data_IF_688155243026
#
_entry.id   IF_688155243026
#
_cell.length_a   1.000
_cell.length_b   1.000
_cell.length_c   1.000
_cell.angle_alpha   90.00
_cell.angle_beta   90.00
_cell.angle_gamma   90.00
#
_symmetry.space_group_name_H-M   'P 1'
#
loop_
_entity.id
_entity.type
_entity.pdbx_description
1 polymer ?
#
# COMPACT_ATOMS: atom_id res chain seq x y z
N UNK A 1 -69.48 -16.95 -51.33
CA UNK A 1 -69.10 -17.80 -49.88
C UNK A 1 -68.09 -17.77 -49.18
N UNK A 2 -66.65 -17.82 -49.96
CA UNK A 2 -65.62 -17.69 -49.65
C UNK A 2 -64.74 -16.62 -48.72
N UNK A 3 -65.66 -15.43 -49.30
CA UNK A 3 -64.79 -14.41 -48.82
C UNK A 3 -65.77 -14.05 -47.39
N UNK A 4 -67.16 -14.36 -47.35
CA UNK A 4 -67.61 -14.06 -46.24
C UNK A 4 -67.03 -14.66 -44.60
N UNK A 5 -66.62 -15.96 -44.75
CA UNK A 5 -66.15 -16.52 -43.97
C UNK A 5 -64.62 -15.96 -43.82
N UNK A 6 -63.99 -15.40 -44.34
CA UNK A 6 -62.33 -15.21 -44.27
C UNK A 6 -62.43 -14.08 -43.30
N UNK A 7 -63.59 -12.39 -43.76
CA UNK A 7 -63.52 -11.87 -42.41
C UNK A 7 -64.41 -11.97 -41.25
N UNK A 8 -64.94 -13.03 -41.07
CA UNK A 8 -65.80 -13.36 -39.97
C UNK A 8 -64.56 -13.82 -38.96
N UNK A 9 -63.75 -14.60 -39.44
CA UNK A 9 -62.20 -15.48 -38.64
C UNK A 9 -61.58 -14.14 -38.82
N UNK A 10 -60.90 -13.33 -39.73
CA UNK A 10 -60.05 -12.00 -39.17
C UNK A 10 -61.02 -10.97 -38.16
N UNK A 11 -62.37 -10.95 -37.74
CA UNK A 11 -63.23 -10.65 -37.01
C UNK A 11 -63.13 -10.98 -35.63
N UNK A 12 -62.74 -12.33 -35.73
CA UNK A 12 -62.49 -13.31 -34.16
C UNK A 12 -61.08 -13.16 -33.80
N UNK A 13 -60.21 -12.61 -34.62
CA UNK A 13 -58.62 -12.96 -33.93
C UNK A 13 -58.47 -11.21 -33.99
N UNK A 14 -59.23 -10.36 -33.95
CA UNK A 14 -58.75 -9.09 -33.05
C UNK A 14 -59.28 -8.12 -31.86
N UNK A 15 -60.22 -9.71 -31.42
CA UNK A 15 -60.68 -9.69 -30.13
C UNK A 15 -60.00 -10.11 -28.61
N UNK A 16 -59.04 -11.36 -28.89
CA UNK A 16 -58.36 -11.89 -28.11
C UNK A 16 -57.14 -10.70 -27.63
N UNK A 17 -57.52 -9.41 -27.13
CA UNK A 17 -56.67 -8.92 -26.29
C UNK A 17 -56.35 -9.79 -24.76
N UNK A 18 -55.45 -10.20 -24.52
CA UNK A 18 -55.05 -10.82 -23.73
C UNK A 18 -55.26 -10.21 -22.15
N UNK A 19 -55.87 -10.29 -21.60
CA UNK A 19 -56.72 -9.59 -20.33
C UNK A 19 -55.14 -9.84 -19.54
N UNK A 20 -54.48 -9.00 -19.36
CA UNK A 20 -53.62 -9.57 -18.20
C UNK A 20 -53.97 -9.67 -16.82
N UNK A 21 -54.41 -10.68 -16.36
CA UNK A 21 -55.25 -11.32 -15.23
C UNK A 21 -54.08 -10.46 -14.48
N UNK A 22 -54.49 -9.03 -13.95
CA UNK A 22 -53.55 -8.77 -12.48
C UNK A 22 -53.36 -9.63 -11.55
N UNK A 23 -52.61 -9.75 -11.45
CA UNK A 23 -52.30 -11.13 -10.14
C UNK A 23 -51.37 -10.51 -8.95
N UNK A 24 -51.13 -10.97 -8.32
CA UNK A 24 -50.19 -10.47 -6.98
C UNK A 24 -49.04 -10.63 -7.33
N UNK A 25 -47.88 -9.79 -7.71
CA UNK A 25 -46.74 -9.82 -8.43
C UNK A 25 -45.44 -8.99 -7.30
N UNK A 26 -44.04 -9.13 -7.16
CA UNK A 26 -43.55 -8.37 -6.91
C UNK A 26 -41.56 -8.39 -7.52
N UNK A 27 -41.41 -7.71 -7.67
CA UNK A 27 -40.36 -7.47 -8.42
C UNK A 27 -39.28 -6.96 -7.29
N UNK A 28 -38.16 -8.05 -6.70
CA UNK A 28 -37.02 -7.58 -6.38
C UNK A 28 -35.84 -8.56 -6.58
N UNK A 29 -34.79 -7.79 -6.32
CA UNK A 29 -33.49 -8.43 -6.61
C UNK A 29 -33.23 -10.17 -6.03
N UNK A 30 -32.65 -10.80 -6.64
CA UNK A 30 -32.43 -12.17 -5.45
C UNK A 30 -31.38 -12.05 -4.69
N UNK A 31 -30.90 -10.91 -4.52
CA UNK A 31 -29.70 -10.78 -3.49
C UNK A 31 -29.00 -9.16 -3.99
N UNK A 32 -28.57 -8.56 -2.82
CA UNK A 32 -28.16 -7.09 -2.47
C UNK A 32 -26.92 -7.20 -2.30
N UNK A 33 -25.72 -6.74 -2.35
CA UNK A 33 -24.58 -6.50 -1.61
C UNK A 33 -24.57 -5.28 -0.83
N UNK A 34 -24.39 -4.82 0.82
CA UNK A 34 -23.59 -3.83 1.46
C UNK A 34 -22.45 -3.96 2.18
N UNK A 35 -21.63 -3.25 2.48
CA UNK A 35 -20.69 -2.91 3.40
C UNK A 35 -21.29 -2.94 4.75
N UNK A 36 -20.00 -3.71 5.46
CA UNK A 36 -20.92 -3.31 7.04
C UNK A 36 -20.55 -2.39 7.64
N UNK A 37 -21.69 -1.71 8.05
CA UNK A 37 -21.89 -0.89 8.85
C UNK A 37 -22.29 -0.02 8.13
N UNK A 38 -22.69 0.53 6.77
CA UNK A 38 -22.82 1.11 5.78
C UNK A 38 -24.59 1.49 5.22
N UNK A 39 -25.13 1.59 4.58
CA UNK A 39 -26.36 1.15 4.19
C UNK A 39 -26.91 0.34 2.79
N UNK A 40 -28.01 -0.32 3.18
CA UNK A 40 -28.53 -0.80 1.64
C UNK A 40 -29.73 -0.88 1.21
N UNK A 41 -29.83 -0.44 -0.20
CA UNK A 41 -30.98 -0.16 -0.56
C UNK A 41 -31.76 -1.14 -1.45
N UNK A 42 -32.87 -1.81 -0.95
CA UNK A 42 -33.37 -2.65 -1.74
C UNK A 42 -34.53 -2.34 -2.45
N UNK A 43 -34.28 -2.44 -4.09
CA UNK A 43 -35.54 -1.97 -4.77
C UNK A 43 -36.24 -3.04 -4.95
N UNK A 44 -37.64 -2.41 -4.90
CA UNK A 44 -38.55 -2.97 -4.75
C UNK A 44 -40.03 -2.54 -5.38
N UNK A 45 -40.74 -3.18 -6.61
CA UNK A 45 -41.96 -2.81 -6.77
C UNK A 45 -42.98 -4.22 -7.21
N UNK A 46 -44.09 -3.77 -6.64
CA UNK A 46 -45.21 -4.60 -6.51
C UNK A 46 -46.56 -4.53 -7.01
N UNK A 47 -47.38 -5.15 -7.56
CA UNK A 47 -48.75 -5.39 -7.93
C UNK A 47 -49.94 -5.94 -7.54
N UNK A 48 -50.75 -5.57 -7.35
CA UNK A 48 -51.99 -6.20 -6.85
C UNK A 48 -53.17 -6.15 -7.91
N UNK A 49 -54.24 -7.28 -8.08
CA UNK A 49 -55.28 -7.07 -8.69
C UNK A 49 -56.24 -5.64 -8.13
N UNK A 50 -56.75 -5.11 -9.87
CA UNK A 50 -57.48 -3.75 -9.17
C UNK A 50 -58.89 -4.16 -8.47
N UNK A 51 -58.68 -3.08 -7.29
CA UNK A 51 -59.86 -3.69 -6.60
C UNK A 51 -61.14 -3.15 -6.85
N UNK A 52 -61.43 -2.53 -8.35
CA UNK A 52 -62.42 -1.99 -9.19
C UNK A 52 -63.18 -0.69 -8.22
N UNK A 53 -62.53 -0.53 -7.06
CA UNK A 53 -63.29 0.90 -5.93
C UNK A 53 -61.45 1.22 -5.86
N UNK A 54 -61.68 3.01 -5.14
CA UNK A 54 -60.73 4.09 -4.88
C UNK A 54 -60.23 3.08 -3.60
N UNK A 55 -59.11 2.60 -3.95
CA UNK A 55 -58.15 2.15 -2.19
C UNK A 55 -57.39 3.13 -1.67
N UNK A 56 -57.56 3.03 -0.39
CA UNK A 56 -57.05 4.36 0.15
C UNK A 56 -56.16 3.68 1.89
N UNK A 57 -55.23 3.62 2.05
CA UNK A 57 -54.45 3.38 3.12
C UNK A 57 -53.50 2.50 2.75
N UNK A 58 -51.99 2.03 2.51
CA UNK A 58 -51.56 1.22 2.12
C UNK A 58 -50.79 0.83 3.32
N UNK A 59 -50.26 -0.22 4.07
CA UNK A 59 -49.62 -0.65 4.80
C UNK A 59 -48.69 -1.80 4.54
N UNK A 60 -47.12 -1.05 4.08
CA UNK A 60 -46.11 -2.20 3.56
C UNK A 60 -45.12 -2.73 5.02
N UNK A 61 -44.73 -3.83 4.85
CA UNK A 61 -44.23 -4.54 6.04
C UNK A 61 -43.41 -5.96 5.06
N UNK A 62 -41.94 -5.31 5.53
CA UNK A 62 -41.01 -6.58 6.02
C UNK A 62 -40.54 -7.24 6.38
N UNK A 63 -40.59 -8.22 5.88
CA UNK A 63 -40.19 -9.77 7.09
C UNK A 63 -38.72 -10.23 6.85
N UNK A 64 -38.24 -10.91 7.80
CA UNK A 64 -36.89 -11.72 7.53
C UNK A 64 -37.42 -13.26 7.10
N UNK A 65 -37.09 -14.22 6.93
CA UNK A 65 -37.36 -15.50 7.34
C UNK A 65 -38.21 -16.25 8.07
N UNK A 66 -37.91 -15.75 9.42
CA UNK A 66 -38.31 -16.34 10.59
C UNK A 66 -39.95 -15.42 10.98
N UNK A 67 -40.21 -15.10 9.97
CA UNK A 67 -41.26 -14.08 10.24
C UNK A 67 -41.12 -12.59 11.02
N UNK A 68 -40.16 -11.92 11.33
CA UNK A 68 -40.19 -11.14 12.07
C UNK A 68 -40.45 -10.03 10.97
N UNK A 69 -40.92 -8.82 11.77
CA UNK A 69 -41.20 -7.37 11.27
C UNK A 69 -39.53 -6.74 11.44
N UNK A 70 -38.81 -6.91 10.25
CA UNK A 70 -37.93 -5.84 9.93
C UNK A 70 -38.13 -4.60 9.55
N UNK A 71 -38.98 -4.15 9.07
CA UNK A 71 -40.01 -2.69 8.50
C UNK A 71 -41.18 -2.83 8.75
N UNK A 72 -41.61 -1.90 9.31
CA UNK A 72 -43.11 -1.33 9.44
C UNK A 72 -43.53 0.08 8.61
N UNK A 73 -44.33 0.27 8.03
CA UNK A 73 -45.05 1.65 8.01
C UNK A 73 -45.48 2.03 9.12
N UNK A 74 -45.89 1.58 10.61
CA UNK A 74 -45.86 2.37 11.94
C UNK A 74 -44.45 1.17 12.90
N UNK A 75 -43.45 1.97 13.39
CA UNK A 75 -42.26 1.88 13.15
C UNK A 75 -42.44 1.41 15.04
N UNK A 76 -43.52 1.51 15.24
CA UNK A 76 -43.79 0.72 16.43
C UNK A 76 -44.03 -1.18 16.56
N UNK A 77 -44.73 -1.66 15.50
CA UNK A 77 -44.64 -2.76 14.84
C UNK A 77 -43.20 -3.56 14.41
N UNK A 78 -41.84 -2.48 14.07
CA UNK A 78 -40.48 -3.22 13.90
C UNK A 78 -39.99 -3.67 15.70
N UNK A 79 -39.03 -4.43 15.40
CA UNK A 79 -38.12 -4.95 16.29
C UNK A 79 -37.12 -4.02 16.36
N UNK A 80 -36.86 -3.98 17.63
CA UNK A 80 -36.26 -2.99 18.15
C UNK A 80 -35.20 -2.70 17.68
N UNK A 81 -33.92 -3.59 17.30
CA UNK A 81 -32.89 -4.14 16.52
C UNK A 81 -32.68 -3.30 15.22
N UNK A 82 -34.19 -3.33 14.37
CA UNK A 82 -34.55 -2.15 13.07
C UNK A 82 -34.93 -1.19 13.28
N UNK A 83 -35.94 -0.89 14.45
CA UNK A 83 -36.85 0.33 14.46
C UNK A 83 -36.18 1.57 13.95
N UNK A 84 -34.99 1.80 14.56
CA UNK A 84 -34.08 2.70 13.85
C UNK A 84 -33.32 3.20 12.47
N UNK A 85 -32.69 1.81 12.11
CA UNK A 85 -32.02 1.46 10.82
C UNK A 85 -33.07 1.13 9.98
N UNK A 86 -34.07 0.73 9.97
CA UNK A 86 -35.15 0.78 8.67
C UNK A 86 -35.70 1.88 7.90
N UNK A 87 -36.13 1.74 6.89
CA UNK A 87 -37.39 3.29 6.63
C UNK A 87 -37.78 2.22 4.59
N UNK A 88 -38.80 2.24 5.04
CA UNK A 88 -39.68 2.46 3.13
C UNK A 88 -39.14 3.51 2.55
N UNK A 89 -38.34 2.92 1.75
CA UNK A 89 -38.32 4.44 0.45
C UNK A 89 -39.36 4.87 -0.39
N UNK A 90 -39.85 3.75 -0.90
CA UNK A 90 -41.00 3.83 -1.57
C UNK A 90 -42.24 4.05 -1.66
N UNK A 91 -43.14 4.94 -2.26
CA UNK A 91 -44.25 5.16 -2.28
C UNK A 91 -45.58 3.89 -2.54
N UNK A 92 -46.04 3.73 -1.61
CA UNK A 92 -46.89 2.80 -1.44
C UNK A 92 -47.74 2.73 -2.57
N UNK A 93 -48.70 3.89 -2.38
CA UNK A 93 -49.45 3.83 -3.56
C UNK A 93 -49.34 4.02 -5.37
N UNK A 94 -47.74 4.08 -5.70
CA UNK A 94 -47.46 4.12 -6.67
C UNK A 94 -46.31 2.55 -7.07
N UNK A 95 -47.28 1.69 -5.98
CA UNK A 95 -45.96 0.26 -5.91
C UNK A 95 -45.00 0.01 -5.46
N UNK A 96 -44.41 1.21 -5.03
CA UNK A 96 -43.15 1.44 -4.57
C UNK A 96 -42.79 1.18 -3.35
N UNK A 97 -41.95 -0.58 -3.09
CA UNK A 97 -42.27 -0.60 -1.80
C UNK A 97 -40.33 -0.82 -1.16
N UNK A 98 -39.48 0.33 -2.25
CA UNK A 98 -38.26 0.15 -1.63
C UNK A 98 -38.19 0.10 -0.34
N UNK A 99 -36.85 -0.40 0.15
CA UNK A 99 -36.82 -0.88 1.42
C UNK A 99 -35.16 -0.01 1.44
N UNK A 100 -35.04 0.87 2.81
CA UNK A 100 -33.63 1.17 3.19
C UNK A 100 -32.69 0.28 4.32
N UNK A 101 -31.59 -0.19 4.52
CA UNK A 101 -31.72 -0.86 6.33
C UNK A 101 -29.98 0.17 5.92
N UNK A 102 -30.33 0.70 7.15
CA UNK A 102 -28.65 1.88 7.68
C UNK A 102 -28.15 1.09 8.47
N UNK A 103 -27.13 1.74 8.56
CA UNK A 103 -25.82 0.76 9.81
C UNK A 103 -25.90 -0.66 9.61
N UNK A 104 -25.80 -1.43 8.14
CA UNK A 104 -25.72 -3.24 8.57
C UNK A 104 -24.94 -3.92 8.87
N UNK A 105 -25.33 -4.80 9.99
CA UNK A 105 -24.95 -5.72 10.74
C UNK A 105 -24.86 -7.49 9.96
N UNK A 106 -23.78 -7.70 10.36
CA UNK A 106 -23.67 -9.25 9.94
C UNK A 106 -24.72 -9.86 10.04
N UNK A 107 -25.52 -9.58 11.12
CA UNK A 107 -26.85 -10.17 11.36
C UNK A 107 -28.06 -10.10 11.13
N UNK A 108 -28.02 -9.18 9.73
CA UNK A 108 -29.01 -8.66 9.20
C UNK A 108 -29.31 -9.20 7.65
N UNK A 109 -28.12 -9.76 7.87
CA UNK A 109 -27.87 -10.92 6.45
C UNK A 109 -29.12 -12.15 6.41
N UNK A 110 -29.38 -12.54 5.37
CA UNK A 110 -30.71 -13.67 5.32
C UNK A 110 -32.08 -13.11 3.74
N UNK A 111 -32.83 -13.66 3.67
CA UNK A 111 -33.72 -13.76 2.83
C UNK A 111 -35.07 -13.15 3.60
N UNK A 112 -34.73 -11.78 3.08
CA UNK A 112 -36.39 -10.41 3.15
C UNK A 112 -37.71 -11.09 2.23
N UNK A 113 -38.71 -10.68 2.48
CA UNK A 113 -39.47 -10.56 1.85
C UNK A 113 -40.79 -9.60 2.44
N UNK A 114 -41.19 -8.63 0.64
CA UNK A 114 -42.65 -8.02 1.28
C UNK A 114 -43.70 -8.21 1.24
N UNK A 115 -44.54 -7.77 2.34
CA UNK A 115 -46.11 -8.01 2.71
C UNK A 115 -46.52 -6.46 2.33
N UNK A 116 -47.81 -6.62 1.75
CA UNK A 116 -48.52 -5.26 1.69
C UNK A 116 -50.08 -5.53 2.13
N UNK A 117 -50.42 -4.64 3.02
CA UNK A 117 -51.83 -4.46 3.49
C UNK A 117 -52.89 -3.29 3.09
N UNK A 118 -53.79 -3.61 2.12
CA UNK A 118 -54.67 -2.69 1.39
C UNK A 118 -55.96 -2.41 2.22
N UNK A 119 -56.18 -0.97 3.12
CA UNK A 119 -57.69 -1.01 3.48
C UNK A 119 -58.71 -1.35 2.92
N UNK A 120 -59.70 -2.17 3.59
CA UNK A 120 -61.13 -2.30 2.87
C UNK A 120 -60.60 -2.98 1.61
N UNK A 121 -59.74 -3.96 0.94
CA UNK A 121 -59.11 -4.54 0.05
C UNK A 121 -58.86 -5.61 0.21
N UNK A 122 -57.67 -6.36 0.40
CA UNK A 122 -57.06 -7.47 0.78
C UNK A 122 -55.79 -7.16 1.20
N UNK A 123 -54.77 -7.85 1.70
CA UNK A 123 -53.52 -8.42 1.85
C UNK A 123 -52.90 -9.81 1.30
N UNK A 124 -51.16 -8.95 1.48
CA UNK A 124 -50.90 -10.31 0.23
C UNK A 124 -49.15 -10.41 0.94
N UNK A 125 -48.69 -11.89 0.93
CA UNK A 125 -47.17 -11.56 1.26
C UNK A 125 -46.58 -12.17 0.38
N UNK A 126 -45.49 -11.71 -0.25
CA UNK A 126 -44.63 -11.95 -1.50
C UNK A 126 -43.67 -12.77 -1.28
N UNK A 127 -44.19 -14.23 -0.80
CA UNK A 127 -42.78 -15.12 0.10
C UNK A 127 -42.21 -15.91 -1.03
N UNK A 128 -42.50 -15.93 -2.15
CA UNK A 128 -41.89 -16.46 -3.23
C UNK A 128 -41.26 -15.38 -3.80
N UNK A 129 -41.14 -14.19 -3.91
CA UNK A 129 -39.85 -13.08 -4.34
C UNK A 129 -39.06 -12.54 -2.90
N UNK A 130 -38.31 -13.72 -2.47
CA UNK A 130 -37.23 -13.08 -1.45
C UNK A 130 -35.79 -12.59 -2.16
N UNK A 131 -35.35 -11.52 -1.13
CA UNK A 131 -34.15 -10.85 -1.97
C UNK A 131 -32.75 -11.54 -0.64
N UNK A 132 -32.00 -11.91 -0.92
CA UNK A 132 -31.10 -12.16 0.11
C UNK A 132 -30.15 -10.96 0.35
N UNK A 133 -29.89 -10.06 1.58
CA UNK A 133 -28.78 -9.74 1.96
C UNK A 133 -27.68 -10.07 2.48
N UNK A 134 -26.11 -9.68 2.01
CA UNK A 134 -25.05 -10.44 1.47
C UNK A 134 -24.20 -9.10 2.08
N UNK A 135 -23.42 -9.00 3.48
CA UNK A 135 -22.49 -7.98 4.35
C UNK A 135 -21.03 -8.35 3.46
N UNK A 136 -20.49 -7.95 2.47
CA UNK A 136 -19.54 -7.86 1.44
C UNK A 136 -18.15 -6.86 2.68
N UNK A 137 -17.14 -7.15 2.29
CA UNK A 137 -16.07 -6.67 3.14
C UNK A 137 -15.11 -5.94 1.75
N UNK A 138 -14.40 -4.94 1.75
CA UNK A 138 -13.52 -4.56 0.80
C UNK A 138 -12.70 -5.46 0.28
N UNK A 139 -12.45 -5.23 -1.10
CA UNK A 139 -11.59 -6.12 -1.96
C UNK A 139 -10.45 -5.40 -2.09
N UNK A 140 -9.24 -5.92 -2.03
CA UNK A 140 -7.86 -5.17 -2.04
C UNK A 140 -6.77 -5.80 -2.93
N UNK A 141 -6.51 -5.80 -4.49
CA UNK A 141 -5.97 -6.50 -5.24
C UNK A 141 -4.64 -5.51 -5.35
N UNK A 142 -3.56 -6.42 -5.23
CA UNK A 142 -2.25 -6.20 -5.71
C UNK A 142 -1.26 -7.02 -6.21
N UNK A 143 -0.18 -7.08 -7.18
CA UNK A 143 0.89 -8.23 -7.36
C UNK A 143 0.95 -8.67 -6.00
N UNK A 144 0.91 -9.84 -6.31
CA UNK A 144 1.90 -10.56 -4.76
C UNK A 144 4.05 -10.11 -4.62
N UNK A 145 4.60 -9.96 -5.85
CA UNK A 145 5.70 -9.57 -5.76
C UNK A 145 5.75 -8.35 -6.68
N UNK A 146 6.27 -7.82 -6.28
CA UNK A 146 6.81 -6.49 -6.65
C UNK A 146 7.81 -5.99 -7.11
N UNK A 147 8.58 -5.49 -7.96
CA UNK A 147 10.09 -4.75 -7.82
C UNK A 147 10.32 -3.28 -7.31
N UNK A 148 11.26 -3.20 -7.11
CA UNK A 148 11.96 -1.67 -6.38
C UNK A 148 11.65 -0.70 -7.45
N UNK A 149 11.56 0.44 -7.59
CA UNK A 149 10.99 1.52 -8.49
C UNK A 149 10.16 1.40 -9.74
N UNK A 150 10.01 -0.18 -9.70
CA UNK A 150 8.47 -0.25 -11.05
C UNK A 150 7.09 0.41 -10.75
N UNK A 151 7.03 0.94 -12.06
CA UNK A 151 5.33 1.33 -11.54
C UNK A 151 4.47 -0.15 -11.28
N UNK A 152 3.92 0.12 -10.23
CA UNK A 152 2.74 -1.15 -9.19
C UNK A 152 1.16 -0.25 -9.55
N UNK A 153 0.19 -1.27 -9.25
CA UNK A 153 -0.90 -0.57 -9.54
C UNK A 153 -1.70 -1.49 -8.63
N UNK A 154 -2.44 -0.51 -7.46
CA UNK A 154 -2.95 -1.76 -6.19
C UNK A 154 -4.56 -1.67 -6.85
N UNK A 155 -5.54 -1.91 -6.49
CA UNK A 155 -7.00 -1.79 -6.90
C UNK A 155 -7.53 -1.99 -5.06
N UNK A 156 -8.60 -1.01 -4.95
CA UNK A 156 -9.45 -1.42 -3.69
C UNK A 156 -10.83 -1.57 -3.99
N UNK A 157 -11.73 -2.02 -4.18
CA UNK A 157 -12.87 -2.16 -4.45
C UNK A 157 -13.77 -2.44 -3.30
N UNK A 158 -15.40 -2.05 -3.77
CA UNK A 158 -16.25 -2.00 -2.46
C UNK A 158 -18.13 -2.00 -3.28
N UNK A 159 -18.70 -2.85 -2.70
CA UNK A 159 -20.01 -2.89 -3.10
C UNK A 159 -21.01 -2.02 -2.25
N UNK A 160 -21.46 -1.10 -2.81
CA UNK A 160 -22.59 -0.64 -2.07
C UNK A 160 -23.76 -0.01 -2.71
N UNK A 161 -24.72 0.00 -1.95
CA UNK A 161 -26.49 0.65 -2.65
C UNK A 161 -26.52 2.04 -2.38
N UNK A 162 -25.72 2.84 -1.31
CA UNK A 162 -26.33 4.11 -1.21
C UNK A 162 -25.78 5.30 -2.67
N UNK A 163 -26.16 5.95 -3.45
CA UNK A 163 -25.67 6.17 -4.61
C UNK A 163 -25.20 7.94 -3.35
N UNK A 164 -26.20 8.48 -2.67
CA UNK A 164 -26.20 9.74 -2.48
C UNK A 164 -24.49 10.37 -1.09
N UNK A 165 -24.35 8.72 -0.97
CA UNK A 165 -22.97 8.57 0.03
C UNK A 165 -21.69 7.66 -0.71
N UNK A 166 -21.40 8.01 -1.89
CA UNK A 166 -20.10 7.22 -2.28
C UNK A 166 -19.30 7.05 -1.27
N UNK A 167 -18.56 5.68 -1.36
CA UNK A 167 -17.55 5.59 -0.41
C UNK A 167 -16.22 6.74 -0.96
N UNK A 168 -15.16 6.91 0.42
CA UNK A 168 -13.97 7.74 -0.76
C UNK A 168 -12.96 6.74 0.55
N UNK A 169 -11.89 7.11 -0.49
CA UNK A 169 -10.51 5.83 -0.07
C UNK A 169 -9.32 6.74 0.34
N UNK A 170 -8.84 6.37 0.78
CA UNK A 170 -7.47 6.90 1.65
C UNK A 170 -6.52 5.68 1.70
N UNK A 171 -5.28 6.25 1.35
CA UNK A 171 -4.47 5.01 1.02
C UNK A 171 -3.00 5.03 1.85
N UNK A 172 -2.62 3.89 2.36
CA UNK A 172 -1.19 4.03 3.61
C UNK A 172 0.05 4.61 2.65
N UNK A 173 -0.03 4.70 1.22
CA UNK A 173 1.09 5.13 0.49
C UNK A 173 1.16 6.14 -0.39
N UNK A 174 1.98 6.47 -0.80
CA UNK A 174 1.84 8.15 -1.59
C UNK A 174 1.74 7.35 -3.20
N UNK A 175 0.69 7.79 -4.12
CA UNK A 175 0.77 7.73 -5.27
C UNK A 175 -0.06 8.58 -6.30
N UNK A 176 -0.58 8.26 -7.91
CA UNK A 176 -1.27 8.54 -8.60
C UNK A 176 -2.67 7.73 -8.03
N UNK A 177 -3.80 8.43 -7.01
CA UNK A 177 -4.99 7.92 -7.02
C UNK A 177 -5.90 8.51 -8.15
N UNK A 178 -6.76 7.26 -8.51
CA UNK A 178 -7.82 7.02 -9.17
C UNK A 178 -8.97 6.48 -8.94
N UNK A 179 -10.52 6.86 -8.99
CA UNK A 179 -11.53 6.76 -7.75
C UNK A 179 -12.46 6.80 -8.91
N UNK A 180 -13.40 5.33 -9.17
CA UNK A 180 -14.61 5.40 -10.38
C UNK A 180 -15.33 4.93 -8.96
N UNK A 181 -16.93 5.14 -10.16
CA UNK A 181 -17.70 4.48 -9.54
C UNK A 181 -18.80 3.97 -10.57
N UNK A 182 -19.31 2.70 -10.44
CA UNK A 182 -19.81 2.41 -11.65
C UNK A 182 -21.02 1.56 -10.99
N UNK A 183 -22.33 1.45 -11.71
CA UNK A 183 -23.52 0.84 -11.48
C UNK A 183 -23.97 -0.07 -12.34
N UNK A 184 -23.71 -1.55 -11.46
CA UNK A 184 -24.19 -2.49 -11.70
C UNK A 184 -25.51 -3.15 -12.54
N UNK A 185 -26.29 -2.70 -11.34
CA UNK A 185 -27.90 -3.00 -11.66
C UNK A 185 -28.76 -1.55 -10.49
N UNK A 186 -29.89 -1.85 -10.73
CA UNK A 186 -30.67 -0.78 -9.77
C UNK A 186 -30.33 -1.35 -8.62
N UNK A 187 -30.40 -0.46 -7.29
CA UNK A 187 -29.95 -0.10 -6.56
C UNK A 187 -28.68 -0.50 -5.93
N UNK A 188 -27.36 -0.79 -6.80
CA UNK A 188 -25.69 -1.57 -6.31
C UNK A 188 -25.42 -0.89 -7.25
N UNK A 189 -24.37 -0.80 -6.57
CA UNK A 189 -22.75 0.19 -7.28
C UNK A 189 -21.62 -0.58 -6.72
N UNK A 190 -20.39 -0.34 -7.49
CA UNK A 190 -19.40 -0.68 -6.79
C UNK A 190 -18.36 0.41 -7.06
N UNK A 191 -17.88 1.04 -6.36
CA UNK A 191 -16.20 2.23 -6.30
C UNK A 191 -15.45 1.41 -6.07
N UNK A 192 -14.50 1.77 -6.60
CA UNK A 192 -13.13 1.24 -7.00
C UNK A 192 -11.80 2.45 -6.91
N UNK A 193 -10.80 2.22 -5.99
CA UNK A 193 -10.39 2.97 -5.97
C UNK A 193 -8.86 2.10 -6.55
N UNK A 194 -7.99 3.02 -7.10
CA UNK A 194 -6.70 2.23 -8.07
C UNK A 194 -5.82 3.49 -7.69
N UNK A 195 -4.42 3.05 -6.51
CA UNK A 195 -3.32 3.64 -6.01
C UNK A 195 -2.73 2.94 -7.53
N UNK A 196 -1.71 4.36 -8.07
CA UNK A 196 -0.38 4.22 -8.75
C UNK A 196 0.77 4.37 -8.21
N UNK A 197 1.79 3.71 -7.77
CA UNK A 197 3.36 3.80 -6.81
C UNK A 197 4.22 3.51 -7.43
N UNK A 198 5.38 3.61 -6.87
CA UNK A 198 6.62 3.28 -6.96
C UNK A 198 6.90 2.39 -5.44
N UNK A 199 7.20 1.47 -5.31
CA UNK A 199 7.51 0.49 -4.57
C UNK A 199 9.07 0.89 -4.24
N UNK A 200 9.97 1.02 -2.91
CA UNK A 200 11.14 0.96 -2.90
C UNK A 200 11.79 -0.16 -1.92
N UNK A 201 12.41 -0.51 -1.43
CA UNK A 201 13.17 -1.37 -0.39
C UNK A 201 12.99 -1.27 0.78
N UNK A 202 12.57 -0.04 1.23
CA UNK A 202 11.87 0.18 2.78
C UNK A 202 10.28 -0.69 2.59
N UNK A 203 9.72 -0.54 2.00
CA UNK A 203 8.73 -1.01 1.61
C UNK A 203 8.35 -2.64 1.75
N UNK A 204 9.56 -3.21 1.55
CA UNK A 204 9.35 -4.76 1.60
C UNK A 204 8.54 -5.06 3.10
N UNK A 205 7.71 -5.84 3.30
CA UNK A 205 7.41 -6.40 4.06
C UNK A 205 6.35 -5.31 5.25
N UNK A 206 6.36 -4.45 4.57
CA UNK A 206 4.97 -3.48 4.92
C UNK A 206 3.86 -3.44 4.46
N UNK A 207 2.83 -3.38 5.12
CA UNK A 207 1.90 -2.89 4.95
C UNK A 207 1.16 -2.33 4.46
N UNK A 208 0.83 -2.44 2.68
CA UNK A 208 -0.46 -1.68 2.21
C UNK A 208 -1.67 -1.87 2.82
N UNK A 209 -2.56 -0.17 3.03
CA UNK A 209 -3.36 -0.14 3.51
C UNK A 209 -4.34 0.81 2.43
N UNK A 210 -5.58 0.18 2.47
CA UNK A 210 -6.50 1.02 2.20
C UNK A 210 -8.18 1.35 3.05
N UNK A 211 -8.47 2.52 3.11
CA UNK A 211 -9.07 2.90 4.40
C UNK A 211 -10.33 3.08 3.66
N UNK A 212 -11.09 2.91 3.69
CA UNK A 212 -12.38 3.38 3.08
C UNK A 212 -13.71 4.07 4.07
N UNK A 213 -13.64 5.45 4.16
CA UNK A 213 -15.04 5.81 5.03
C UNK A 213 -16.08 6.13 4.20
N UNK A 214 -17.30 5.98 4.81
CA UNK A 214 -18.89 5.80 4.99
C UNK A 214 -19.09 7.67 5.42
N UNK A 215 -20.46 7.72 4.84
CA UNK A 215 -21.23 8.57 5.69
C UNK A 215 -21.31 8.29 7.02
N UNK A 216 -21.18 9.40 8.14
CA UNK A 216 -21.00 9.28 9.70
C UNK A 216 -19.98 8.78 9.77
N UNK A 217 -18.94 9.06 9.46
CA UNK A 217 -17.32 8.54 10.07
C UNK A 217 -16.74 7.23 10.02
N UNK A 218 -17.99 6.10 9.54
CA UNK A 218 -17.91 5.11 9.59
C UNK A 218 -16.90 5.15 8.34
N UNK A 219 -16.15 3.93 9.39
CA UNK A 219 -14.43 3.18 8.69
C UNK A 219 -13.54 1.70 8.63
N UNK A 220 -13.85 1.41 7.22
CA UNK A 220 -13.70 -0.11 6.89
C UNK A 220 -11.94 0.30 5.98
N UNK A 221 -11.14 -0.68 7.32
CA UNK A 221 -10.02 -1.22 6.54
C UNK A 221 -9.91 -2.59 5.77
N UNK A 222 -9.42 -2.23 4.84
CA UNK A 222 -8.31 -3.75 4.09
C UNK A 222 -6.99 -3.32 4.05
N UNK A 223 -6.10 -4.48 3.94
CA UNK A 223 -4.79 -4.63 4.02
C UNK A 223 -4.03 -5.86 3.24
N UNK A 224 -2.81 -5.61 2.60
CA UNK A 224 -1.97 -6.89 2.44
C UNK A 224 -0.85 -6.39 2.55
N UNK A 225 0.61 -7.39 2.63
CA UNK A 225 1.63 -7.16 3.15
C UNK A 225 2.12 -6.93 1.55
N UNK A 226 3.26 -6.09 1.13
CA UNK A 226 3.82 -6.03 0.12
C UNK A 226 5.17 -6.51 0.35
N UNK A 227 5.16 -7.54 -1.18
CA UNK A 227 6.65 -8.67 -1.43
C UNK A 227 7.50 -7.29 -2.25
N UNK A 228 8.44 -6.55 -1.99
CA UNK A 228 9.27 -6.08 -2.57
C UNK A 228 10.39 -6.88 -2.86
N UNK A 229 11.08 -7.31 -4.22
CA UNK A 229 11.93 -7.58 -4.78
C UNK A 229 12.80 -6.43 -5.18
N UNK A 230 14.13 -6.13 -5.05
CA UNK A 230 15.51 -5.33 -4.98
C UNK A 230 16.77 -6.21 -5.04
N UNK A 231 17.63 -5.21 -6.31
CA UNK A 231 18.44 -5.94 -6.29
C UNK A 231 19.48 -5.85 -4.96
N UNK A 232 20.43 -6.59 -4.48
CA UNK A 232 22.08 -6.35 -3.73
C UNK A 232 21.96 -4.69 -3.35
N UNK A 233 22.55 -4.53 -2.06
CA UNK A 233 22.85 -3.12 -1.51
C UNK A 233 23.93 -3.60 -0.58
N UNK A 234 25.18 -3.36 -0.61
CA UNK A 234 26.32 -3.79 0.60
C UNK A 234 26.80 -2.72 1.26
N UNK A 235 26.41 -2.79 2.58
CA UNK A 235 25.90 -1.91 3.46
C UNK A 235 27.38 -1.35 4.01
N UNK A 236 28.02 -0.02 4.42
CA UNK A 236 29.24 0.55 4.29
C UNK A 236 29.56 0.29 5.77
N UNK A 237 29.09 -0.52 6.58
CA UNK A 237 29.25 -1.20 7.70
C UNK A 237 30.01 -2.11 7.79
N UNK A 238 30.09 -2.88 6.13
CA UNK A 238 31.14 -4.18 5.60
C UNK A 238 32.35 -3.55 5.78
N UNK A 239 33.54 -4.16 6.01
CA UNK A 239 34.97 -3.88 6.35
C UNK A 239 35.76 -5.24 6.97
N UNK A 240 36.46 -5.05 7.00
CA UNK A 240 37.85 -6.08 7.64
C UNK A 240 38.04 -5.57 8.51
N UNK A 241 38.84 -6.51 9.75
CA UNK A 241 39.33 -6.44 11.70
C UNK A 241 39.96 -7.17 11.21
N UNK A 242 41.28 -6.70 12.61
CA UNK A 242 42.10 -7.85 12.82
C UNK A 242 42.11 -8.17 14.17
N UNK A 243 41.81 -9.45 14.43
CA UNK A 243 42.12 -9.64 16.18
C UNK A 243 42.36 -11.10 16.50
N UNK A 244 43.16 -10.81 17.55
CA UNK A 244 44.12 -11.61 17.84
C UNK A 244 45.41 -12.19 16.82
N UNK A 245 45.70 -11.16 16.22
CA UNK A 245 46.18 -11.22 14.84
C UNK A 245 45.55 -12.26 13.33
N UNK A 246 44.49 -12.38 13.47
CA UNK A 246 43.78 -13.38 12.76
C UNK A 246 42.71 -12.00 11.52
N UNK A 247 42.83 -11.69 10.68
CA UNK A 247 42.11 -10.79 9.79
C UNK A 247 40.64 -11.31 9.54
N UNK A 248 39.56 -11.13 9.78
CA UNK A 248 38.48 -11.36 9.55
C UNK A 248 37.91 -10.06 8.40
N UNK A 249 37.02 -10.12 7.31
CA UNK A 249 36.45 -9.30 6.66
C UNK A 249 34.76 -9.99 7.05
N UNK A 250 34.32 -9.22 7.18
CA UNK A 250 32.56 -9.03 7.05
C UNK A 250 31.85 -7.90 5.89
N UNK A 251 31.17 -8.74 4.82
CA UNK A 251 30.08 -8.74 4.12
C UNK A 251 29.02 -8.12 3.86
N UNK A 252 28.18 -7.44 4.60
CA UNK A 252 26.68 -7.37 5.02
C UNK A 252 26.24 -6.70 3.94
N UNK A 253 25.47 -7.11 3.11
CA UNK A 253 24.56 -7.21 2.07
C UNK A 253 22.84 -7.13 2.33
N UNK A 254 22.30 -6.24 2.04
CA UNK A 254 20.68 -6.19 2.08
C UNK A 254 20.20 -6.53 0.41
N UNK A 255 19.37 -7.55 0.12
CA UNK A 255 18.87 -7.96 -0.93
C UNK A 255 17.42 -9.07 -0.92
N UNK A 256 16.30 -8.63 -2.00
CA UNK A 256 15.45 -9.23 -1.59
C UNK A 256 15.05 -9.96 -3.14
N UNK A 257 15.31 -11.20 -3.93
CA UNK A 257 15.87 -12.62 -3.02
C UNK A 257 17.06 -12.13 -2.31
N UNK A 258 17.94 -13.03 -1.66
CA UNK A 258 19.24 -13.14 -1.27
C UNK A 258 19.86 -13.50 -2.53
N UNK A 259 21.34 -12.81 -1.90
CA UNK A 259 22.19 -12.54 -2.97
C UNK A 259 23.02 -13.92 -2.46
N UNK A 260 24.03 -13.88 -3.59
CA UNK A 260 25.07 -14.85 -3.83
C UNK A 260 26.43 -13.60 -3.40
N UNK A 261 26.93 -14.15 -2.55
CA UNK A 261 28.00 -13.15 -2.05
C UNK A 261 29.37 -13.95 -1.69
N UNK A 262 30.17 -13.34 -2.51
CA UNK A 262 32.00 -13.52 -3.10
C UNK A 262 32.77 -12.97 -2.96
N UNK A 263 33.85 -13.23 -2.29
CA UNK A 263 35.35 -12.50 -1.77
C UNK A 263 35.69 -12.67 -3.16
N UNK A 264 36.61 -11.50 -3.21
CA UNK A 264 37.74 -11.92 -4.67
C UNK A 264 39.10 -11.45 -3.87
N UNK A 265 40.27 -11.84 -3.77
CA UNK A 265 41.80 -11.47 -3.38
C UNK A 265 42.58 -12.07 -4.51
N UNK A 266 42.99 -10.92 -5.40
CA UNK A 266 43.99 -10.47 -6.89
C UNK A 266 42.51 -11.42 -7.61
N UNK A 267 43.25 -12.29 -8.02
CA UNK A 267 42.74 -13.26 -9.66
C UNK A 267 41.55 -14.49 -8.70
N UNK A 268 41.52 -14.42 -7.48
CA UNK A 268 41.41 -15.55 -6.98
C UNK A 268 39.79 -15.64 -6.16
N UNK A 269 38.75 -15.95 -6.73
CA UNK A 269 37.32 -16.19 -5.95
C UNK A 269 37.89 -17.33 -4.67
N UNK A 270 37.22 -16.13 -3.44
CA UNK A 270 36.95 -17.09 -2.31
C UNK A 270 35.74 -16.95 -1.52
N UNK A 271 35.68 -18.52 -0.97
CA UNK A 271 34.46 -18.64 -0.30
C UNK A 271 34.23 -18.19 1.10
N UNK A 272 33.50 -17.72 1.39
CA UNK A 272 33.32 -17.32 2.88
C UNK A 272 33.24 -18.37 4.20
N UNK A 273 34.35 -18.17 5.08
CA UNK A 273 34.09 -19.30 5.93
C UNK A 273 33.16 -19.17 7.42
N UNK A 274 32.46 -18.41 6.79
CA UNK A 274 30.61 -18.24 7.46
C UNK A 274 29.61 -17.26 7.14
N UNK A 275 28.31 -17.75 7.26
CA UNK A 275 27.45 -17.10 6.11
C UNK A 275 26.37 -16.81 7.74
N UNK A 276 25.68 -15.92 7.65
CA UNK A 276 24.62 -15.71 8.64
C UNK A 276 23.47 -15.01 7.75
N UNK A 277 22.13 -15.09 8.06
CA UNK A 277 21.18 -14.50 6.97
C UNK A 277 20.03 -14.14 8.62
N UNK A 278 19.23 -13.15 8.32
CA UNK A 278 18.24 -12.62 9.23
C UNK A 278 17.41 -11.67 8.27
N UNK A 279 16.36 -12.26 7.58
CA UNK A 279 15.46 -11.53 6.65
C UNK A 279 15.96 -11.27 5.45
N UNK A 280 16.22 -9.86 5.41
CA UNK A 280 16.51 -9.61 3.57
C UNK A 280 18.14 -9.15 3.94
N UNK A 281 18.91 -9.80 5.19
CA UNK A 281 20.30 -9.00 5.29
C UNK A 281 21.26 -10.37 5.66
N UNK A 282 22.19 -10.72 4.48
CA UNK A 282 23.42 -11.46 4.60
C UNK A 282 24.13 -11.25 4.76
N UNK A 283 24.90 -11.93 5.94
CA UNK A 283 26.70 -11.04 6.16
C UNK A 283 27.20 -12.19 5.78
N UNK A 284 28.00 -12.04 5.49
CA UNK A 284 29.01 -13.50 4.68
C UNK A 284 30.52 -12.69 5.40
N UNK A 285 31.23 -14.11 5.63
CA UNK A 285 32.67 -13.71 6.73
C UNK A 285 33.94 -14.69 6.24
N UNK A 286 34.95 -13.85 5.98
CA UNK A 286 36.07 -14.55 5.41
C UNK A 286 36.79 -13.81 6.04
N UNK A 287 37.79 -15.34 6.57
CA UNK A 287 38.49 -15.45 7.44
C UNK A 287 40.01 -16.27 6.50
N UNK A 288 40.98 -15.61 6.17
CA UNK A 288 41.67 -16.13 5.61
C UNK A 288 43.72 -15.41 6.13
N UNK A 289 44.05 -16.09 5.35
CA UNK A 289 45.66 -15.41 5.47
C UNK A 289 45.75 -14.72 3.75
N UNK A 290 45.36 -13.26 4.08
CA UNK A 290 45.35 -12.41 3.33
C UNK A 290 46.95 -12.45 2.60
N UNK A 291 48.18 -12.57 3.25
CA UNK A 291 49.48 -12.14 2.67
C UNK A 291 49.92 -10.75 2.47
N UNK A 292 50.13 -10.34 1.46
CA UNK A 292 50.63 -8.93 0.96
C UNK A 292 49.51 -7.99 0.24
N UNK A 293 48.09 -8.49 -0.15
CA UNK A 293 47.58 -7.91 -0.01
C UNK A 293 46.87 -6.67 0.63
N UNK A 294 46.45 -5.49 0.31
CA UNK A 294 45.97 -4.42 0.79
C UNK A 294 44.79 -4.32 1.19
N UNK A 295 43.41 -5.01 -0.03
CA UNK A 295 42.88 -5.09 0.34
C UNK A 295 41.74 -6.53 -0.46
N UNK A 296 40.36 -6.74 -0.79
CA UNK A 296 39.91 -7.94 -0.73
C UNK A 296 38.23 -7.28 -1.12
N UNK A 297 38.05 -7.35 -2.54
CA UNK A 297 36.71 -7.17 -2.78
C UNK A 297 35.41 -8.19 -2.53
N UNK A 298 34.32 -7.43 -1.90
CA UNK A 298 33.25 -8.26 -1.84
C UNK A 298 31.98 -7.88 -3.10
N UNK A 299 31.61 -9.44 -3.33
CA UNK A 299 30.37 -8.54 -4.60
C UNK A 299 29.81 -9.81 -4.33
N UNK A 300 28.04 -9.24 -4.58
CA UNK A 300 27.03 -9.60 -4.01
C UNK A 300 25.83 -9.83 -5.57
N UNK A 301 25.56 -10.73 -5.84
CA UNK A 301 24.61 -10.72 -7.36
C UNK A 301 23.29 -11.45 -6.25
N UNK A 302 22.03 -11.32 -7.14
CA UNK A 302 20.68 -11.42 -7.12
C UNK A 302 20.62 -11.78 -8.76
N UNK A 303 19.37 -12.22 -9.28
CA UNK A 303 18.76 -12.11 -10.34
C UNK A 303 18.07 -10.75 -10.93
N UNK A 304 18.27 -9.63 -10.21
CA UNK A 304 18.11 -7.99 -9.97
C UNK A 304 19.14 -7.57 -10.64
N UNK A 305 20.37 -8.15 -10.25
CA UNK A 305 21.24 -7.02 -10.03
C UNK A 305 22.94 -7.36 -9.79
N UNK A 306 23.35 -6.40 -9.07
CA UNK A 306 24.51 -6.95 -8.35
C UNK A 306 25.11 -5.79 -8.09
N UNK A 307 26.00 -5.84 -6.80
CA UNK A 307 26.82 -4.46 -6.09
C UNK A 307 27.98 -5.19 -5.44
N UNK A 308 29.32 -4.14 -5.37
CA UNK A 308 30.30 -4.19 -4.85
C UNK A 308 31.05 -3.81 -4.57
N UNK A 309 31.95 -3.86 -3.08
CA UNK A 309 32.84 -2.85 -2.35
C UNK A 309 33.76 -3.65 -2.17
N UNK A 310 35.30 -2.54 -2.30
CA UNK A 310 36.50 -2.67 -1.69
C UNK A 310 36.51 -2.33 -0.15
N UNK A 311 36.82 -3.45 0.36
CA UNK A 311 37.23 -3.57 1.89
C UNK A 311 38.79 -3.66 1.93
N UNK A 312 39.43 -2.59 2.79
CA UNK A 312 40.80 -2.00 2.96
C UNK A 312 40.91 -3.61 4.15
N UNK A 313 42.31 -4.23 4.15
CA UNK A 313 42.49 -5.16 5.02
C UNK A 313 43.54 -4.46 6.10
N UNK A 314 43.58 -4.81 7.21
CA UNK A 314 44.17 -4.03 8.27
C UNK A 314 45.67 -3.87 8.39
N UNK A 315 46.52 -2.89 8.29
CA UNK A 315 47.90 -2.72 8.16
C UNK A 315 48.67 -4.09 9.46
N UNK A 316 49.28 -4.21 8.52
CA UNK A 316 49.99 -5.15 9.51
C UNK A 316 50.77 -4.66 10.58
N UNK A 317 50.62 -4.25 11.41
CA UNK A 317 51.36 -3.43 12.90
C UNK A 317 52.95 -4.36 13.30
N UNK A 318 53.67 -4.25 12.07
CA UNK A 318 55.39 -4.71 12.50
C UNK A 318 55.97 -3.65 12.26
N UNK A 319 55.53 -2.20 12.13
CA UNK A 319 55.93 -0.84 12.44
C UNK A 319 56.67 -0.60 13.77
N UNK A 320 55.38 -0.68 14.82
CA UNK A 320 55.72 -0.03 15.66
C UNK A 320 56.33 -0.88 16.96
N UNK A 321 56.81 -1.70 16.53
CA UNK A 321 57.80 -2.53 17.50
C UNK A 321 59.23 -2.24 16.86
N UNK A 322 59.77 -2.22 15.13
CA UNK A 322 61.04 -0.80 14.85
C UNK A 322 60.92 0.31 15.43
N UNK A 323 59.83 0.97 15.24
CA UNK A 323 59.93 2.13 15.77
C UNK A 323 60.31 3.10 17.31
N UNK A 324 59.82 2.03 18.22
CA UNK A 324 60.16 2.15 19.41
C UNK A 324 61.38 1.09 20.03
N UNK A 325 61.99 0.28 19.25
CA UNK A 325 62.92 -0.08 19.51
C UNK A 325 64.30 1.12 18.88
N UNK A 326 63.73 1.57 18.10
CA UNK A 326 65.12 2.60 17.21
C UNK A 326 64.76 4.00 18.17
N UNK A 327 63.52 4.56 18.53
CA UNK A 327 63.52 5.45 19.65
C UNK A 327 64.42 5.13 20.74
N UNK A 328 64.32 3.81 21.49
CA UNK A 328 64.91 3.50 22.27
C UNK A 328 66.62 3.25 22.57
N UNK A 329 67.00 3.11 20.99
CA UNK A 329 68.10 3.43 21.05
C UNK A 329 68.86 4.66 20.82
N UNK A 330 68.49 5.46 20.35
CA UNK A 330 68.13 6.94 19.92
C UNK A 330 68.38 7.58 21.08
N UNK A 331 67.35 7.28 22.27
CA UNK A 331 67.64 7.84 23.29
C UNK A 331 67.84 7.32 24.40
N UNK A 332 68.78 6.01 24.23
CA UNK A 332 70.13 5.79 24.95
C UNK A 332 71.35 6.33 24.36
N UNK A 333 71.59 6.46 23.28
CA UNK A 333 72.81 7.27 22.07
C UNK A 333 72.91 8.84 22.78
N UNK A 334 71.70 9.00 22.99
CA UNK A 334 71.50 11.08 23.72
C UNK A 334 71.60 11.04 25.40
N UNK A 335 71.28 9.70 26.13
CA UNK A 335 71.79 9.96 27.19
C UNK A 335 73.48 9.79 27.34
N UNK A 336 73.92 9.20 26.59
CA UNK A 336 75.06 8.37 26.92
C UNK A 336 76.33 9.82 26.15
N UNK A 337 75.53 10.35 25.46
CA UNK A 337 76.62 11.61 24.43
C UNK A 337 76.38 12.77 25.77
N UNK A 338 74.88 12.94 26.41
CA UNK A 338 75.15 14.07 27.48
C UNK A 338 75.79 13.90 28.67
N UNK A 339 75.62 12.41 29.42
CA UNK A 339 76.74 11.74 30.58
C UNK A 339 78.50 12.62 29.91
N UNK A 340 78.49 11.87 28.77
CA UNK A 340 79.91 12.72 28.35
C UNK A 340 80.27 13.75 28.27
N UNK A 341 79.63 14.66 27.64
CA UNK A 341 79.55 16.26 27.58
C UNK A 341 79.30 16.26 28.81
N UNK A 342 78.77 16.01 30.23
CA UNK A 342 78.38 16.70 31.54
C UNK A 342 79.74 16.36 32.31
N UNK A 343 80.40 15.42 32.01
CA UNK A 343 82.05 14.80 32.73
C UNK A 343 82.71 16.29 32.09
N UNK A 344 82.80 15.95 30.77
CA UNK A 344 84.18 17.45 29.94
C UNK A 344 83.58 18.92 31.20
N UNK A 345 82.63 19.35 31.12
CA UNK A 345 82.04 20.59 31.71
C UNK A 345 82.27 21.07 33.03
N UNK A 346 82.81 19.93 34.52
CA UNK A 346 83.21 19.93 35.46
C UNK A 346 84.39 20.48 35.43
N UNK A 347 85.61 21.03 34.57
CA UNK A 347 86.66 20.86 34.88
C UNK A 347 86.90 22.25 34.58
N UNK A 348 85.78 23.13 33.86
CA UNK A 348 86.59 24.74 34.08
C UNK A 348 85.55 25.73 34.52
N UNK A 349 86.48 26.41 35.58
CA UNK A 349 85.61 27.24 36.60
C UNK A 349 85.34 28.40 35.81
N UNK A 350 84.08 28.33 37.11
CA UNK A 350 84.22 29.78 38.15
C UNK A 350 84.41 31.08 37.24
N UNK A 351 83.72 32.05 37.09
CA UNK A 351 83.52 33.31 37.69
C UNK A 351 82.37 34.19 37.18
N UNK A 352 81.73 34.87 38.06
CA UNK A 352 80.91 36.09 38.33
C UNK A 352 79.62 36.32 37.00
N UNK A 353 78.74 36.45 38.03
CA UNK A 353 78.13 38.03 38.45
C UNK A 353 77.29 38.26 37.73
N UNK A 354 76.41 38.94 37.80
CA UNK A 354 75.29 40.23 38.67
C UNK A 354 74.04 40.23 37.20
N UNK A 355 72.63 40.05 38.14
CA UNK A 355 71.71 41.30 38.12
C UNK A 355 70.88 41.45 37.39
N UNK A 356 69.57 41.20 38.26
CA UNK A 356 68.50 41.96 38.09
C UNK A 356 67.50 42.04 36.79
N UNK A 357 66.46 42.04 36.52
CA UNK A 357 64.91 42.57 37.35
C UNK A 357 63.98 41.93 36.74
N UNK A 358 63.00 41.73 37.52
CA UNK A 358 61.70 41.14 37.86
C UNK A 358 60.64 42.22 36.58
N UNK A 359 59.54 41.69 36.22
CA UNK A 359 58.35 42.07 36.04
C UNK A 359 57.41 41.03 36.01
N UNK A 360 56.56 41.05 36.85
CA UNK A 360 55.07 40.29 37.06
C UNK A 360 54.47 40.84 35.94
N UNK A 361 53.36 40.32 35.20
CA UNK A 361 52.00 40.25 35.41
C UNK A 361 51.07 39.95 34.38
N UNK A 362 50.02 38.73 34.32
CA UNK A 362 48.29 39.22 34.32
C UNK A 362 48.04 38.47 32.80
N UNK A 363 47.80 37.66 32.98
CA UNK A 363 46.01 37.57 32.62
C UNK A 363 45.27 37.89 31.34
N UNK A 364 44.87 37.21 30.40
CA UNK A 364 43.59 37.19 30.21
C UNK A 364 43.24 35.94 28.91
N UNK A 365 42.25 35.17 29.38
CA UNK A 365 41.68 34.35 28.63
C UNK A 365 40.92 35.16 27.58
N UNK A 366 40.65 34.69 25.79
CA UNK A 366 39.17 34.64 25.53
C UNK A 366 39.82 33.70 24.15
N UNK A 367 38.53 32.89 23.55
CA UNK A 367 38.94 31.83 22.47
C UNK A 367 38.23 32.82 21.74
N UNK A 368 39.12 32.41 20.14
CA UNK A 368 39.05 32.81 18.49
C UNK A 368 37.96 32.14 18.32
N UNK A 369 36.79 32.31 17.95
CA UNK A 369 35.49 32.07 16.92
C UNK A 369 36.00 31.86 15.33
N UNK A 370 36.40 30.67 14.71
CA UNK A 370 35.57 30.26 13.82
C UNK A 370 34.84 30.85 12.80
N UNK A 371 34.25 31.09 11.73
CA UNK A 371 32.99 31.95 11.25
C UNK A 371 32.48 30.45 10.15
N UNK A 372 31.84 29.56 10.33
CA UNK A 372 30.60 28.57 9.94
C UNK A 372 30.82 29.70 8.63
N UNK A 373 30.66 29.27 7.62
CA UNK A 373 30.11 29.35 6.05
C UNK A 373 28.83 28.99 5.85
N UNK A 374 27.89 28.80 5.99
CA UNK A 374 26.45 27.84 5.64
C UNK A 374 26.06 28.34 4.43
N UNK A 375 25.61 27.62 2.98
CA UNK A 375 25.07 28.02 1.73
C UNK A 375 24.33 28.84 1.66
N UNK A 376 24.15 30.01 1.02
CA UNK A 376 23.24 31.30 0.34
C UNK A 376 22.60 30.47 -0.54
N UNK A 377 21.40 30.59 -0.18
CA UNK A 377 20.15 30.11 -1.15
C UNK A 377 20.13 31.20 -1.56
N UNK A 378 20.04 31.31 -3.05
CA UNK A 378 19.59 31.83 -4.06
C UNK A 378 18.22 31.53 -4.63
N UNK A 379 17.68 32.89 -4.12
CA UNK A 379 16.23 33.07 -4.87
C UNK A 379 16.50 33.00 -6.23
N UNK A 380 16.11 32.14 -7.31
CA UNK A 380 16.22 32.54 -8.80
C UNK A 380 14.61 33.47 -9.11
N UNK A 381 14.54 34.74 -9.69
CA UNK A 381 13.44 35.73 -10.12
C UNK A 381 12.89 34.84 -11.48
N UNK A 382 11.55 34.69 -11.60
CA UNK A 382 10.49 34.82 -12.33
C UNK A 382 10.73 35.25 -13.35
N UNK A 383 11.39 34.86 -14.50
CA UNK A 383 11.24 35.21 -16.08
C UNK A 383 12.33 34.28 -16.52
N UNK A 384 12.06 33.46 -17.22
CA UNK A 384 13.17 32.81 -18.50
C UNK A 384 11.90 31.27 -18.56
N UNK A 385 10.53 31.39 -19.66
CA UNK A 385 10.03 30.57 -19.52
C UNK A 385 10.24 30.49 -21.44
N UNK A 386 10.49 29.74 -21.88
CA UNK A 386 10.62 30.02 -23.47
C UNK A 386 9.55 29.06 -23.97
N UNK A 387 8.24 29.92 -24.68
CA UNK A 387 6.70 29.07 -25.23
C UNK A 387 7.43 27.71 -25.91
N UNK A 388 6.38 26.56 -25.80
CA UNK A 388 6.78 25.67 -26.88
C UNK A 388 6.40 25.70 -28.06
N UNK A 389 6.55 25.86 -29.28
CA UNK A 389 6.30 25.55 -30.17
C UNK A 389 7.43 25.20 -31.62
N UNK A 390 7.96 23.70 -31.86
CA UNK A 390 7.96 23.46 -32.73
C UNK A 390 8.79 21.93 -32.50
N UNK A 391 7.58 20.64 -33.05
CA UNK A 391 8.79 19.76 -33.57
C UNK A 391 7.10 19.01 -34.12
N UNK A 392 6.55 19.52 -34.94
CA UNK A 392 5.97 18.68 -36.23
C UNK A 392 7.29 17.87 -36.89
N UNK A 393 6.64 16.50 -37.26
CA UNK A 393 7.10 15.42 -38.35
C UNK A 393 7.83 14.20 -37.92
N UNK A 394 6.90 13.30 -37.20
CA UNK A 394 7.29 11.91 -37.24
C UNK A 394 5.99 11.03 -38.18
N UNK A 395 5.88 10.16 -38.97
CA UNK A 395 5.14 9.67 -39.84
C UNK A 395 3.96 8.68 -39.23
N UNK A 396 3.20 9.16 -39.18
CA UNK A 396 2.02 7.60 -38.75
C UNK A 396 2.08 6.17 -39.49
N UNK A 397 2.38 4.96 -39.45
CA UNK A 397 1.69 3.70 -39.35
C UNK A 397 0.69 3.22 -39.37
N UNK A 398 0.25 3.00 -40.52
CA UNK A 398 -1.11 2.03 -40.61
C UNK A 398 -1.49 1.34 -39.37
N UNK A 399 -2.94 1.09 -39.29
CA UNK A 399 -4.08 -0.09 -39.28
C UNK A 399 -3.15 -0.93 -39.91
N UNK A 400 -3.10 -2.20 -38.79
CA UNK A 400 -3.58 -3.68 -39.88
C UNK A 400 -4.26 -4.66 -38.72
N UNK A 401 -5.87 -4.61 -39.65
CA UNK A 401 -6.91 -5.55 -38.98
C UNK A 401 -6.09 -6.99 -38.37
N UNK A 402 -6.20 -7.18 -37.27
CA UNK A 402 -6.38 -8.93 -36.34
C UNK A 402 -7.48 -9.67 -36.56
N UNK A 403 -7.97 -10.43 -37.73
CA UNK A 403 -9.40 -11.25 -37.87
C UNK A 403 -9.27 -11.90 -36.45
N UNK A 404 -10.50 -11.99 -35.88
CA UNK A 404 -11.91 -12.47 -34.96
C UNK A 404 -11.66 -13.94 -35.89
N UNK A 405 -11.19 -14.82 -35.74
CA UNK A 405 -11.58 -16.28 -36.02
C UNK A 405 -10.28 -17.02 -35.34
N UNK A 406 -10.56 -17.88 -34.05
CA UNK A 406 -10.07 -18.93 -33.78
C UNK A 406 -10.26 -19.49 -32.10
N UNK A 407 -11.18 -19.76 -31.67
CA UNK A 407 -11.70 -20.95 -30.92
C UNK A 407 -12.92 -20.90 -30.92
N UNK A 408 -13.63 -21.81 -31.35
CA UNK A 408 -14.62 -22.69 -30.72
C UNK A 408 -14.04 -24.44 -31.15
N UNK A 409 -14.43 -25.01 -30.11
CA UNK A 409 -14.11 -26.39 -29.71
C UNK A 409 -12.72 -26.66 -29.30
N UNK A 410 -12.88 -27.24 -27.61
CA UNK A 410 -13.32 -27.66 -26.63
C UNK A 410 -13.54 -27.40 -25.04
#
# INVERSE_FOLDING_TARGET
MILQWSLFFMYIYIKVTPTEASSWTAAVPSSVKGLLGSCVVIPCSYNYPDPKTSTTGFTGIWYNDNNQVICHSDKSQTLDQFRSRTKLLGDLSKKNCSLMIEDLQQSDGGPLYFRIEIKGYNRYSYKNNKVSVSVSQPDLSVQEEVKEGENVSASCSVFHSCPTYPPSFIWSHSGEQHDQTQQLHEGQWNSTSTLTFHPNRSDHNKTLKCNITYHRGLYVETSKILQVKYAPDIKTSSKCSSEGGVVKCECIVESEPPSMVYFILGDRVMQSSKAEKNGSVTIETLQTDFGSFSFVHCLANNMLGYDNILLSLPVKDNMQNILISSGAGVILLIILIGSGVGVVKKCRGRSRDTTTTNLSTMMSDRPVELPHSGPTKRKMSRKDIPSPDMYTNYPVYGNTDWDESIYANV
#
